data_IF_922389716818
#
_entry.id   IF_922389716818
#
_cell.length_a   1.000
_cell.length_b   1.000
_cell.length_c   1.000
_cell.angle_alpha   90.00
_cell.angle_beta   90.00
_cell.angle_gamma   90.00
#
_symmetry.space_group_name_H-M   'P 1'
#
loop_
_entity.id
_entity.type
_entity.pdbx_description
1 polymer ?
#
# COMPACT_ATOMS: atom_id res chain seq x y z
N UNK A 1 0.89 -24.67 -14.38
CA UNK A 1 0.84 -23.52 -14.50
C UNK A 1 0.26 -23.05 -13.46
N UNK A 2 0.47 -21.98 -12.85
CA UNK A 2 -0.05 -20.98 -11.52
C UNK A 2 -1.74 -20.10 -12.17
N UNK A 3 -2.81 -20.78 -11.91
CA UNK A 3 -3.62 -19.76 -12.90
C UNK A 3 -4.46 -18.64 -12.23
N UNK A 4 -5.12 -17.61 -12.54
CA UNK A 4 -5.34 -16.52 -12.05
C UNK A 4 -6.95 -16.42 -13.11
N UNK A 5 -7.75 -15.73 -12.25
CA UNK A 5 -8.81 -15.06 -13.18
C UNK A 5 -8.96 -14.41 -13.91
N UNK A 6 -8.25 -13.48 -14.31
CA UNK A 6 -8.33 -12.48 -15.35
C UNK A 6 -6.38 -12.47 -15.55
N UNK A 7 -6.05 -11.33 -16.70
CA UNK A 7 -5.04 -11.62 -17.08
C UNK A 7 -3.92 -10.88 -15.71
N UNK A 8 -2.57 -10.76 -16.01
CA UNK A 8 -1.82 -10.40 -14.88
C UNK A 8 -1.05 -9.34 -15.92
N UNK A 9 -0.98 -7.72 -15.63
CA UNK A 9 -0.48 -6.68 -16.36
C UNK A 9 0.25 -5.92 -15.18
N UNK A 10 0.35 -6.45 -13.79
CA UNK A 10 1.17 -5.89 -12.66
C UNK A 10 2.35 -6.84 -13.03
N UNK A 11 3.85 -5.90 -12.29
CA UNK A 11 5.05 -6.18 -11.97
C UNK A 11 4.46 -8.01 -10.60
N UNK A 12 5.55 -8.21 -10.31
CA UNK A 12 5.57 -9.43 -9.00
C UNK A 12 5.98 -8.97 -7.94
N UNK A 13 5.10 -8.82 -7.00
CA UNK A 13 6.27 -8.27 -5.74
C UNK A 13 6.32 -9.64 -4.96
N UNK A 14 7.65 -9.45 -4.42
CA UNK A 14 7.91 -10.68 -3.83
C UNK A 14 8.71 -10.28 -2.34
N UNK A 15 9.04 -11.89 -1.38
CA UNK A 15 9.26 -11.34 -0.20
C UNK A 15 9.56 -12.46 0.17
N UNK A 16 10.94 -12.07 1.21
CA UNK A 16 11.51 -13.14 1.94
C UNK A 16 11.57 -12.88 3.25
N UNK A 17 11.15 -13.65 4.02
CA UNK A 17 10.45 -13.65 5.10
C UNK A 17 11.16 -13.74 6.50
N UNK A 18 12.30 -14.63 6.34
CA UNK A 18 13.59 -14.88 7.08
C UNK A 18 14.68 -14.23 6.74
N UNK A 19 14.98 -13.57 5.59
CA UNK A 19 16.04 -12.92 5.36
C UNK A 19 17.56 -13.58 5.21
N UNK A 20 17.37 -14.84 4.30
CA UNK A 20 18.23 -15.90 4.03
C UNK A 20 18.50 -15.97 2.57
N UNK A 21 17.72 -14.96 2.05
CA UNK A 21 18.46 -14.03 0.34
C UNK A 21 17.29 -15.45 -0.89
N UNK A 22 16.78 -16.12 -0.52
CA UNK A 22 15.35 -16.76 -1.20
C UNK A 22 14.35 -16.03 -1.24
N UNK A 23 13.19 -15.97 -1.70
CA UNK A 23 12.32 -15.80 -2.07
C UNK A 23 11.38 -16.94 -1.24
N UNK A 24 10.51 -16.16 -0.27
CA UNK A 24 9.37 -16.68 0.18
C UNK A 24 7.81 -17.81 -0.44
N UNK A 25 8.03 -15.89 -0.59
CA UNK A 25 6.13 -15.84 -0.94
C UNK A 25 6.27 -14.52 -2.71
N UNK A 26 5.06 -14.55 -3.07
CA UNK A 26 5.24 -13.82 -4.49
C UNK A 26 3.81 -13.21 -4.17
N UNK A 27 3.80 -12.28 -4.83
CA UNK A 27 2.39 -11.56 -4.71
C UNK A 27 2.23 -10.70 -6.13
N UNK A 28 0.91 -11.23 -6.64
CA UNK A 28 0.51 -10.94 -8.09
C UNK A 28 -1.04 -10.37 -7.88
N UNK A 29 -1.23 -9.26 -8.70
CA UNK A 29 -2.78 -8.60 -8.81
C UNK A 29 -3.07 -8.85 -10.25
N UNK A 30 -4.50 -9.35 -10.58
CA UNK A 30 -5.19 -9.42 -11.84
C UNK A 30 -5.41 -8.09 -12.59
N UNK A 31 -5.62 -7.99 -13.67
CA UNK A 31 -6.84 -6.90 -14.03
C UNK A 31 -8.36 -7.10 -13.70
N UNK A 32 -8.71 -7.92 -13.21
CA UNK A 32 -9.80 -8.00 -12.20
C UNK A 32 -10.15 -7.78 -11.22
N UNK A 33 -9.18 -6.97 -10.60
CA UNK A 33 -9.27 -6.57 -9.40
C UNK A 33 -8.78 -8.16 -7.85
N UNK A 34 -8.22 -8.63 -8.38
CA UNK A 34 -8.04 -9.96 -7.35
C UNK A 34 -6.32 -10.10 -7.08
N UNK A 35 -6.17 -10.58 -5.55
CA UNK A 35 -4.77 -10.44 -5.24
C UNK A 35 -4.79 -12.11 -4.73
N UNK A 36 -3.45 -12.36 -5.65
CA UNK A 36 -2.72 -13.90 -5.16
C UNK A 36 -1.50 -14.13 -4.71
N UNK A 37 -1.32 -14.93 -3.52
CA UNK A 37 0.12 -15.31 -3.53
C UNK A 37 0.39 -16.74 -3.64
N UNK A 38 1.77 -16.63 -4.06
CA UNK A 38 1.97 -17.99 -4.39
C UNK A 38 2.88 -18.45 -3.80
N UNK A 39 3.28 -19.44 -3.21
CA UNK A 39 4.05 -20.07 -1.78
C UNK A 39 5.54 -21.15 -2.32
N UNK A 40 6.54 -20.39 -1.83
CA UNK A 40 7.58 -21.29 -2.31
C UNK A 40 8.71 -22.09 -1.36
N UNK A 41 7.46 -21.62 -0.53
CA UNK A 41 8.05 -22.38 1.06
C UNK A 41 6.69 -23.54 2.05
N UNK A 42 7.15 -24.25 2.20
CA UNK A 42 5.75 -25.51 2.88
C UNK A 42 5.08 -24.91 4.29
N UNK A 43 5.81 -23.54 4.40
CA UNK A 43 4.97 -22.62 5.13
C UNK A 43 5.73 -21.75 5.97
N UNK A 44 4.96 -20.91 6.80
CA UNK A 44 6.22 -19.58 7.51
C UNK A 44 6.90 -20.48 8.83
N UNK A 45 6.55 -21.66 9.51
CA UNK A 45 7.15 -22.23 10.39
C UNK A 45 8.42 -22.51 9.71
N UNK A 46 8.29 -23.92 8.68
CA UNK A 46 9.00 -24.56 8.50
C UNK A 46 10.39 -24.31 7.70
N UNK A 47 9.52 -23.03 7.14
CA UNK A 47 10.87 -22.64 6.20
C UNK A 47 11.55 -23.15 4.90
N UNK A 48 11.14 -24.60 5.13
CA UNK A 48 11.44 -25.12 3.74
C UNK A 48 11.34 -25.07 2.47
N UNK A 49 12.12 -24.69 1.39
CA UNK A 49 12.03 -24.61 0.19
C UNK A 49 11.17 -26.02 -0.49
N UNK A 50 10.29 -25.69 -1.44
CA UNK A 50 9.47 -26.09 -1.98
C UNK A 50 10.19 -26.68 -3.45
N UNK A 51 10.10 -27.74 -3.87
CA UNK A 51 10.70 -27.73 -5.86
C UNK A 51 9.73 -27.24 -6.12
N UNK A 52 10.17 -26.72 -7.34
CA UNK A 52 9.02 -25.94 -8.27
C UNK A 52 7.88 -26.26 -8.83
N UNK A 53 7.65 -27.82 -8.68
CA UNK A 53 6.61 -28.60 -8.97
C UNK A 53 5.71 -28.20 -7.64
N UNK A 54 6.28 -28.20 -6.69
CA UNK A 54 4.85 -27.83 -5.38
C UNK A 54 4.22 -26.61 -5.17
N UNK A 55 5.04 -25.61 -5.96
CA UNK A 55 4.35 -24.11 -5.88
C UNK A 55 3.12 -24.15 -5.77
N UNK A 56 2.03 -23.63 -5.31
CA UNK A 56 1.05 -23.35 -5.08
C UNK A 56 0.77 -21.69 -5.50
N UNK A 57 -0.59 -21.64 -6.22
CA UNK A 57 -1.15 -20.17 -5.55
C UNK A 57 -2.36 -20.48 -5.50
N UNK A 58 -2.94 -19.33 -4.24
CA UNK A 58 -3.71 -19.00 -3.87
C UNK A 58 -4.37 -17.49 -4.10
N UNK A 59 -5.53 -17.82 -4.49
CA UNK A 59 -6.60 -16.17 -4.40
C UNK A 59 -6.70 -15.64 -3.26
N UNK A 60 -6.18 -14.92 -2.28
CA UNK A 60 -5.80 -14.34 -1.28
C UNK A 60 -7.70 -13.22 -0.95
N UNK A 61 -7.33 -12.33 -1.79
CA UNK A 61 -8.11 -11.57 -1.73
C UNK A 61 -8.94 -10.80 -3.64
N UNK A 62 -9.97 -10.16 -3.38
CA UNK A 62 -10.62 -9.96 -4.40
C UNK A 62 -11.88 -8.55 -4.09
N UNK A 63 -11.90 -7.97 -5.15
CA UNK A 63 -12.92 -6.43 -5.51
C UNK A 63 -14.22 -7.27 -5.63
N UNK A 64 -15.07 -6.29 -5.62
CA UNK A 64 -16.39 -6.78 -6.10
C UNK A 64 -17.15 -6.44 -7.39
N UNK A 65 -16.31 -6.90 -8.09
CA UNK A 65 -16.42 -7.16 -9.81
C UNK A 65 -16.75 -5.65 -10.14
N UNK A 66 -16.71 -4.93 -10.21
CA UNK A 66 -17.24 -3.17 -10.89
C UNK A 66 -16.35 -2.36 -11.52
N UNK A 67 -15.43 -3.44 -11.82
CA UNK A 67 -14.32 -2.66 -13.37
C UNK A 67 -12.82 -2.44 -12.17
N UNK A 68 -12.47 -2.54 -11.10
CA UNK A 68 -11.64 -2.27 -10.38
C UNK A 68 -10.26 -3.16 -10.62
N UNK A 69 -9.96 -2.26 -11.51
CA UNK A 69 -8.44 -3.20 -12.05
C UNK A 69 -7.45 -2.98 -11.10
N UNK A 70 -6.30 -3.52 -10.70
CA UNK A 70 -4.97 -3.42 -10.20
C UNK A 70 -4.21 -3.57 -11.35
N UNK A 71 -3.44 -2.65 -11.56
CA UNK A 71 -2.42 -2.50 -12.64
C UNK A 71 -1.02 -2.80 -12.34
N UNK A 72 -0.83 -2.33 -10.68
CA UNK A 72 0.65 -1.97 -9.86
C UNK A 72 0.92 -3.13 -9.39
N UNK A 73 2.07 -3.53 -8.86
CA UNK A 73 2.51 -4.40 -7.59
C UNK A 73 2.12 -4.08 -6.55
N UNK A 74 1.39 -4.77 -5.72
CA UNK A 74 1.60 -4.35 -4.01
C UNK A 74 2.37 -3.96 -3.50
N UNK A 75 2.68 -2.87 -2.92
CA UNK A 75 3.67 -2.41 -1.79
C UNK A 75 3.62 -3.49 -0.21
N UNK A 76 4.41 -4.23 0.21
CA UNK A 76 4.54 -5.30 0.65
C UNK A 76 5.29 -5.00 2.34
N UNK A 77 4.68 -4.99 3.71
CA UNK A 77 5.43 -5.15 4.75
C UNK A 77 5.09 -6.20 5.39
N UNK A 78 6.20 -7.57 5.92
CA UNK A 78 6.20 -8.00 6.82
C UNK A 78 5.75 -7.76 8.14
N UNK A 79 5.47 -8.38 9.03
CA UNK A 79 5.45 -8.42 10.42
C UNK A 79 4.73 -9.62 10.63
N UNK A 80 6.00 -10.47 11.45
CA UNK A 80 6.26 -11.90 12.13
C UNK A 80 4.94 -12.93 10.62
N UNK A 81 4.25 -13.53 10.77
CA UNK A 81 3.35 -14.48 9.93
C UNK A 81 2.50 -13.27 9.50
N UNK A 82 2.48 -12.22 9.51
CA UNK A 82 1.42 -11.09 8.58
C UNK A 82 2.19 -10.57 7.58
N UNK A 83 1.76 -10.32 6.65
CA UNK A 83 1.82 -9.59 5.28
C UNK A 83 1.19 -8.45 4.60
N UNK A 84 1.55 -7.08 5.09
CA UNK A 84 0.42 -5.96 4.84
C UNK A 84 1.19 -5.56 3.37
N UNK A 85 -0.59 -5.81 2.22
CA UNK A 85 -0.26 -5.44 0.88
C UNK A 85 -1.09 -4.20 0.79
N UNK A 86 -0.61 -3.08 -0.04
CA UNK A 86 -0.74 -1.55 -0.14
C UNK A 86 -1.16 -1.82 -1.41
N UNK A 87 -2.25 -1.22 -1.93
CA UNK A 87 -2.51 -1.59 -3.44
C UNK A 87 -3.96 -0.64 -3.71
N UNK A 88 -3.55 -0.13 -4.65
CA UNK A 88 -4.69 1.08 -5.47
C UNK A 88 -5.20 0.24 -6.84
N UNK A 89 -6.59 0.86 -6.69
CA UNK A 89 -7.45 0.23 -8.15
C UNK A 89 -7.10 1.61 -9.28
N UNK A 90 -7.29 1.35 -10.44
CA UNK A 90 -6.84 2.75 -11.08
C UNK A 90 -6.88 1.86 -12.45
N UNK A 91 -7.31 2.42 -14.18
CA UNK A 91 -7.12 2.02 -15.28
C UNK A 91 -5.97 2.71 -16.09
N UNK A 92 -4.90 3.09 -15.88
CA UNK A 92 -3.49 3.78 -16.03
C UNK A 92 -3.36 3.46 -17.85
N UNK A 93 -3.67 2.80 -18.41
CA UNK A 93 -4.42 2.47 -19.96
C UNK A 93 -5.62 3.33 -20.65
N UNK A 94 -6.24 3.77 -19.95
CA UNK A 94 -7.35 5.05 -19.92
C UNK A 94 -7.08 6.23 -19.38
N UNK A 95 -5.84 6.54 -19.16
CA UNK A 95 -5.63 7.50 -18.54
C UNK A 95 -6.29 8.95 -18.83
N UNK A 96 -7.24 9.06 -20.04
CA UNK A 96 -8.08 10.59 -20.35
C UNK A 96 -9.05 10.67 -20.09
N UNK A 97 -9.59 12.14 -19.88
CA UNK A 97 -10.65 12.21 -19.63
C UNK A 97 -12.12 11.77 -20.63
N UNK A 98 -11.75 11.45 -21.62
CA UNK A 98 -13.18 10.64 -22.56
C UNK A 98 -13.30 9.47 -21.96
N UNK A 99 -12.28 8.87 -21.13
CA UNK A 99 -12.11 7.30 -20.78
C UNK A 99 -12.79 7.74 -18.93
N UNK A 100 -13.13 8.37 -18.56
CA UNK A 100 -13.35 8.60 -17.07
C UNK A 100 -14.50 9.83 -16.74
N UNK A 101 -15.25 9.94 -15.38
CA UNK A 101 -15.49 8.52 -15.01
C UNK A 101 -15.85 7.35 -15.46
N UNK A 102 -15.76 6.45 -15.37
CA UNK A 102 -16.17 5.47 -15.51
C UNK A 102 -17.74 5.50 -14.61
N UNK A 103 -18.53 5.08 -15.29
CA UNK A 103 -20.13 5.27 -14.65
C UNK A 103 -20.22 4.07 -13.86
N UNK A 104 -20.35 4.26 -12.36
CA UNK A 104 -20.33 3.57 -11.42
C UNK A 104 -19.46 2.77 -10.84
N UNK A 105 -18.24 3.40 -11.44
CA UNK A 105 -16.78 3.04 -11.02
C UNK A 105 -16.01 3.95 -10.00
N UNK A 106 -15.87 3.77 -8.67
CA UNK A 106 -15.09 4.53 -7.94
C UNK A 106 -13.71 4.06 -7.27
N UNK A 107 -12.66 4.34 -7.79
CA UNK A 107 -11.51 3.91 -7.43
C UNK A 107 -11.44 3.81 -5.79
N UNK A 108 -10.36 3.23 -5.44
CA UNK A 108 -9.52 2.90 -4.00
C UNK A 108 -8.67 2.30 -3.87
N UNK A 109 -8.25 3.01 -2.49
CA UNK A 109 -6.90 2.59 -2.39
C UNK A 109 -7.34 1.60 -0.93
N UNK A 110 -6.27 -0.01 -1.01
CA UNK A 110 -6.53 -0.95 -0.40
C UNK A 110 -5.57 -0.80 0.54
N UNK A 111 -5.35 -1.39 2.11
CA UNK A 111 -4.27 -2.21 2.87
C UNK A 111 -4.81 -3.45 2.81
N UNK A 112 -4.66 -4.49 2.74
CA UNK A 112 -4.88 -5.76 3.04
C UNK A 112 -3.78 -6.58 3.69
N UNK A 113 -4.29 -7.56 4.41
CA UNK A 113 -3.17 -8.32 5.59
C UNK A 113 -3.30 -9.55 5.59
N UNK A 114 -2.51 -9.86 4.73
CA UNK A 114 -2.48 -11.31 4.61
C UNK A 114 -1.51 -12.23 5.86
N UNK A 115 -2.63 -13.54 5.92
CA UNK A 115 -2.07 -14.21 6.89
C UNK A 115 -1.28 -15.64 6.43
N UNK A 116 0.14 -15.90 6.49
CA UNK A 116 0.87 -16.51 6.06
C UNK A 116 0.53 -17.95 6.30
N UNK A 117 -0.44 -18.27 6.93
CA UNK A 117 -1.03 -19.43 7.72
C UNK A 117 -1.48 -20.52 6.31
N UNK A 118 0.04 -21.80 6.90
CA UNK A 118 -0.18 -23.02 5.86
C UNK A 118 -2.07 -23.61 5.34
N UNK A 119 -2.83 -23.37 6.47
CA UNK A 119 -4.08 -23.54 5.84
C UNK A 119 -4.61 -22.27 4.66
N UNK A 120 -5.24 -23.35 3.50
CA UNK A 120 -6.11 -22.64 2.70
C UNK A 120 -7.03 -21.28 3.52
N UNK A 121 -7.08 -20.18 3.19
CA UNK A 121 -7.82 -19.51 3.83
C UNK A 121 -9.06 -18.62 2.79
N UNK A 122 -10.33 -19.03 2.69
CA UNK A 122 -11.40 -18.46 1.67
C UNK A 122 -10.84 -17.02 1.39
N UNK A 123 -10.23 -16.58 0.13
CA UNK A 123 -10.14 -15.44 -0.60
C UNK A 123 -11.35 -14.41 -0.13
N UNK A 124 -10.67 -13.09 0.63
CA UNK A 124 -11.48 -11.88 1.05
C UNK A 124 -11.54 -10.94 0.15
N UNK A 125 -13.05 -10.89 0.30
CA UNK A 125 -13.83 -9.71 0.04
C UNK A 125 -13.69 -8.47 0.21
N UNK A 126 -12.48 -7.47 -0.33
CA UNK A 126 -12.03 -6.30 0.07
C UNK A 126 -12.83 -5.24 0.18
N UNK A 127 -14.37 -5.25 -0.81
CA UNK A 127 -15.39 -4.31 -0.88
C UNK A 127 -16.42 -4.61 0.14
N UNK A 128 -16.25 -5.47 0.82
CA UNK A 128 -17.16 -6.11 1.81
C UNK A 128 -17.49 -4.80 3.05
N UNK A 129 -18.62 -4.84 3.08
CA UNK A 129 -19.81 -3.88 4.07
C UNK A 129 -19.22 -4.22 5.42
N UNK A 130 -19.22 -5.69 5.81
CA UNK A 130 -18.61 -6.41 6.73
C UNK A 130 -17.39 -5.63 7.46
N UNK A 131 -18.03 -4.97 8.31
CA UNK A 131 -16.84 -3.98 8.91
C UNK A 131 -16.08 -5.16 10.10
N UNK A 132 -16.19 -6.27 10.64
CA UNK A 132 -15.69 -7.32 11.33
C UNK A 132 -14.60 -7.47 10.62
N UNK A 133 -14.78 -7.57 9.01
CA UNK A 133 -13.17 -7.94 8.32
C UNK A 133 -12.90 -7.16 7.58
N UNK A 134 -13.38 -6.02 7.25
CA UNK A 134 -12.78 -4.99 6.08
C UNK A 134 -12.97 -3.39 6.70
N UNK A 135 -12.11 -2.50 7.14
CA UNK A 135 -12.80 -1.16 7.51
C UNK A 135 -13.05 -0.12 6.48
N UNK A 136 -13.93 0.30 6.12
CA UNK A 136 -14.05 1.61 5.03
C UNK A 136 -13.41 2.52 6.17
N UNK A 137 -12.84 2.91 5.34
CA UNK A 137 -11.86 4.49 5.88
C UNK A 137 -11.98 5.52 4.79
N UNK A 138 -13.22 5.26 4.05
CA UNK A 138 -13.29 6.29 3.24
C UNK A 138 -13.53 7.37 3.86
N UNK A 139 -14.20 7.96 4.94
CA UNK A 139 -13.89 9.00 5.96
C UNK A 139 -12.73 9.34 6.72
N UNK A 140 -12.00 10.00 6.32
CA UNK A 140 -10.66 10.78 7.06
C UNK A 140 -10.68 10.59 8.59
N UNK A 141 -10.27 9.22 9.12
CA UNK A 141 -10.25 9.22 10.69
C UNK A 141 -9.41 9.63 11.27
N UNK A 142 -8.66 9.59 12.58
CA UNK A 142 -7.83 10.57 13.12
C UNK A 142 -6.58 9.43 13.50
N UNK A 143 -6.04 9.86 14.41
CA UNK A 143 -5.05 9.41 15.62
C UNK A 143 -6.01 7.81 16.50
N UNK A 144 -7.06 8.55 16.83
CA UNK A 144 -7.48 7.60 17.89
C UNK A 144 -8.74 6.00 16.88
N UNK A 145 -8.52 6.41 15.56
CA UNK A 145 -9.04 5.47 14.99
C UNK A 145 -8.05 4.07 15.12
N UNK A 146 -8.86 2.91 15.46
CA UNK A 146 -8.13 1.66 15.65
C UNK A 146 -7.47 0.89 14.90
N UNK A 147 -6.36 0.49 15.14
CA UNK A 147 -4.95 0.39 13.99
C UNK A 147 -5.53 -1.24 13.51
N UNK A 148 -5.56 -1.86 12.54
CA UNK A 148 -5.38 -3.23 12.00
C UNK A 148 -4.05 -3.91 12.23
N UNK A 149 -3.79 -3.59 13.34
CA UNK A 149 -2.43 -4.56 13.88
C UNK A 149 -2.18 -6.06 13.64
N UNK A 150 -1.16 -6.77 13.48
CA UNK A 150 -0.94 -7.85 13.18
C UNK A 150 -1.67 -8.90 13.79
N UNK A 151 -2.47 -8.73 15.18
CA UNK A 151 -2.92 -9.55 16.31
C UNK A 151 -4.42 -9.52 15.75
N UNK A 152 -5.04 -8.49 14.86
CA UNK A 152 -6.18 -7.61 15.09
C UNK A 152 -6.91 -9.07 14.00
N UNK A 153 -8.03 -9.20 14.92
CA UNK A 153 -9.14 -10.17 13.78
C UNK A 153 -9.38 -9.13 12.14
N UNK A 154 -9.26 -7.94 12.18
CA UNK A 154 -9.85 -7.68 10.85
C UNK A 154 -8.30 -8.02 9.97
N UNK A 155 -8.94 -7.66 8.60
CA UNK A 155 -7.87 -8.14 7.72
C UNK A 155 -7.70 -7.24 6.46
N UNK A 156 -7.85 -5.69 7.09
CA UNK A 156 -7.49 -4.66 6.44
C UNK A 156 -8.94 -3.25 6.46
N UNK A 157 -8.02 -2.25 5.69
CA UNK A 157 -8.97 -1.02 5.16
C UNK A 157 -8.67 -1.08 4.05
N UNK A 158 -10.01 -0.17 3.38
CA UNK A 158 -9.61 0.73 2.39
C UNK A 158 -10.35 2.05 1.96
N UNK A 159 -10.20 2.95 1.08
CA UNK A 159 -10.59 4.33 1.25
C UNK A 159 -11.08 4.65 -0.34
N UNK A 160 -12.06 5.21 -0.58
CA UNK A 160 -12.51 5.82 -1.63
C UNK A 160 -11.08 6.96 -2.15
N UNK A 161 -10.84 6.79 -3.27
CA UNK A 161 -10.33 8.05 -4.03
C UNK A 161 -10.99 9.23 -3.77
N UNK A 162 -10.37 10.04 -3.70
CA UNK A 162 -11.61 12.14 -3.54
C UNK A 162 -12.39 12.16 -4.44
N UNK A 163 -11.58 12.20 -5.39
CA UNK A 163 -12.81 12.61 -7.05
C UNK A 163 -12.79 12.05 -7.62
N UNK A 164 -14.06 11.21 -8.26
CA UNK A 164 -14.70 11.04 -9.53
C UNK A 164 -14.07 10.86 -10.36
N UNK A 165 -13.38 9.83 -10.64
CA UNK A 165 -12.62 9.19 -11.74
C UNK A 165 -11.03 9.48 -11.56
N UNK A 166 -11.01 9.79 -10.27
CA UNK A 166 -9.60 9.77 -9.26
C UNK A 166 -9.01 7.93 -9.87
N UNK A 167 -7.43 8.14 -9.90
CA UNK A 167 -7.45 6.40 -10.12
C UNK A 167 -5.75 6.29 -9.31
N UNK A 168 -5.04 5.10 -9.01
CA UNK A 168 -4.25 5.09 -8.96
C UNK A 168 -3.35 4.31 -10.11
N UNK A 169 -2.35 5.27 -10.61
CA UNK A 169 -1.38 4.97 -12.00
C UNK A 169 -0.35 4.32 -11.50
N UNK A 170 0.41 3.90 -10.33
CA UNK A 170 1.69 3.56 -9.87
C UNK A 170 1.43 2.87 -8.68
N UNK A 171 3.04 2.18 -9.27
CA UNK A 171 3.18 1.44 -7.53
C UNK A 171 3.43 2.15 -6.43
N UNK A 172 2.54 1.38 -5.34
CA UNK A 172 2.65 2.52 -4.14
C UNK A 172 4.31 1.70 -3.08
N UNK A 173 4.04 2.55 -2.38
CA UNK A 173 5.37 2.07 -0.99
C UNK A 173 4.89 2.03 0.53
N UNK A 174 5.60 1.35 1.25
CA UNK A 174 5.26 1.25 2.36
C UNK A 174 6.73 1.88 3.27
N UNK A 175 7.07 2.48 3.81
CA UNK A 175 7.55 3.19 4.63
C UNK A 175 7.47 4.21 5.66
N UNK A 176 8.17 3.82 6.72
CA UNK A 176 8.30 4.80 8.48
C UNK A 176 6.63 4.58 8.51
N UNK A 177 6.14 3.50 9.04
CA UNK A 177 4.47 3.30 9.08
C UNK A 177 3.50 3.61 8.39
N UNK A 178 4.21 3.84 6.91
CA UNK A 178 2.94 5.16 5.99
C UNK A 178 2.87 4.21 5.15
N UNK A 179 1.21 4.25 4.79
CA UNK A 179 1.22 3.45 2.86
C UNK A 179 1.50 5.32 1.90
N UNK A 180 2.38 5.21 1.35
CA UNK A 180 2.64 6.21 0.28
C UNK A 180 2.43 5.95 -1.42
N UNK A 181 1.65 6.70 -1.88
CA UNK A 181 0.91 6.35 -3.24
C UNK A 181 0.77 7.53 -3.99
N UNK A 182 0.57 7.76 -5.45
CA UNK A 182 0.02 8.77 -6.32
C UNK A 182 -0.74 8.14 -6.85
N UNK A 183 -1.97 9.33 -7.36
CA UNK A 183 -3.32 9.12 -8.21
C UNK A 183 -2.91 10.26 -9.02
N UNK A 184 -3.79 10.30 -10.49
CA UNK A 184 -4.10 10.93 -11.37
C UNK A 184 -5.28 11.00 -11.61
N UNK A 185 -5.74 12.46 -11.53
CA UNK A 185 -7.43 12.57 -12.34
C UNK A 185 -7.68 13.25 -13.34
N UNK A 186 -7.63 12.88 -14.26
CA UNK A 186 -8.47 13.42 -15.36
C UNK A 186 -9.03 14.61 -15.47
N UNK A 187 -8.41 15.47 -16.17
CA UNK A 187 -9.61 16.91 -15.67
C UNK A 187 -9.79 17.58 -17.65
N UNK A 188 -10.70 18.06 -17.44
CA UNK A 188 -11.60 18.80 -19.01
C UNK A 188 -11.09 19.31 -19.17
N UNK A 189 -10.82 20.26 -20.64
CA UNK A 189 -10.17 21.51 -20.57
C UNK A 189 -11.24 22.64 -20.54
N UNK A 190 -11.29 23.82 -19.81
CA UNK A 190 -11.48 24.69 -19.72
C UNK A 190 -12.45 25.34 -21.47
N UNK A 191 -13.60 25.50 -21.85
CA UNK A 191 -14.22 25.85 -22.89
C UNK A 191 -13.41 27.45 -23.50
N UNK A 192 -13.80 27.38 -24.47
CA UNK A 192 -12.81 28.43 -25.39
C UNK A 192 -11.48 28.37 -24.95
N UNK A 193 -10.53 27.18 -24.45
CA UNK A 193 -8.73 27.18 -23.94
C UNK A 193 -8.62 26.29 -25.62
N UNK A 194 -7.11 26.46 -26.09
CA UNK A 194 -6.67 25.47 -26.81
C UNK A 194 -5.39 24.64 -25.82
N UNK A 195 -5.87 24.24 -24.82
CA UNK A 195 -5.14 23.85 -23.84
C UNK A 195 -5.51 22.57 -23.63
N UNK A 196 -4.93 21.05 -23.19
CA UNK A 196 -5.29 19.76 -22.75
C UNK A 196 -4.86 19.51 -21.61
N UNK A 197 -5.37 19.51 -20.88
CA UNK A 197 -4.83 19.73 -19.42
C UNK A 197 -4.25 18.37 -18.82
N UNK A 198 -3.17 18.47 -18.24
CA UNK A 198 -2.37 16.87 -18.43
C UNK A 198 -2.74 16.56 -16.85
N UNK A 199 -3.87 16.69 -16.40
CA UNK A 199 -4.73 16.47 -15.42
C UNK A 199 -4.32 16.99 -13.95
N UNK A 200 -5.00 16.16 -13.01
CA UNK A 200 -4.06 16.20 -11.83
C UNK A 200 -3.65 15.23 -11.13
N UNK A 201 -2.32 15.58 -10.65
CA UNK A 201 -1.28 14.29 -9.70
C UNK A 201 -1.38 14.75 -8.13
N UNK A 202 -2.05 13.23 -7.44
CA UNK A 202 -1.79 13.86 -6.03
C UNK A 202 -0.89 12.84 -5.75
N UNK A 203 -0.08 13.12 -4.44
CA UNK A 203 0.54 11.76 -3.87
C UNK A 203 -0.08 11.74 -2.17
N UNK A 204 -0.29 10.82 -1.58
CA UNK A 204 -0.72 10.03 -0.89
C UNK A 204 0.12 10.05 0.65
N UNK A 205 -0.02 10.80 2.04
CA UNK A 205 0.71 10.19 2.62
C UNK A 205 -0.68 9.89 4.31
N UNK A 206 -0.58 7.92 3.94
CA UNK A 206 -1.71 7.33 4.88
C UNK A 206 -1.25 6.35 5.61
N UNK A 207 -1.76 6.42 6.89
CA UNK A 207 -1.37 5.57 8.02
C UNK A 207 -1.43 4.16 7.83
N UNK A 208 -0.42 3.18 7.79
CA UNK A 208 -1.10 1.54 7.09
C UNK A 208 -1.76 1.06 7.93
N UNK A 209 -1.69 1.36 9.35
CA UNK A 209 -3.22 0.64 10.06
C UNK A 209 -4.10 1.24 10.79
N UNK A 210 -4.56 2.27 10.59
CA UNK A 210 -5.57 3.08 10.70
C UNK A 210 -5.97 3.87 9.33
N UNK A 211 -5.60 3.82 8.52
CA UNK A 211 -5.98 4.84 7.32
C UNK A 211 -6.08 6.65 7.73
N UNK A 212 -5.34 6.96 9.07
CA UNK A 212 -5.04 8.46 8.83
C UNK A 212 -4.20 9.38 7.94
N UNK A 213 -4.51 10.49 8.00
CA UNK A 213 -3.48 11.23 7.38
C UNK A 213 -2.34 11.57 8.20
N UNK A 214 -1.35 12.30 7.55
CA UNK A 214 -0.07 12.57 8.21
C UNK A 214 0.99 13.81 7.37
N UNK A 215 0.37 14.16 6.61
CA UNK A 215 0.53 15.55 5.96
C UNK A 215 0.51 16.51 6.81
N UNK A 216 1.39 17.70 6.89
CA UNK A 216 1.48 18.44 7.53
C UNK A 216 1.83 18.54 9.01
N UNK A 217 2.18 17.48 9.55
CA UNK A 217 2.44 16.75 10.91
C UNK A 217 3.60 16.08 10.79
N UNK A 218 4.57 16.10 12.00
CA UNK A 218 5.52 15.44 12.71
C UNK A 218 5.42 14.09 12.55
N UNK A 219 3.78 13.71 13.17
CA UNK A 219 3.66 12.32 13.50
C UNK A 219 2.91 11.36 12.44
N UNK A 220 2.41 10.16 12.34
CA UNK A 220 1.77 9.53 11.36
C UNK A 220 0.56 9.75 11.46
N UNK A 221 -0.15 10.33 12.29
CA UNK A 221 -1.41 10.59 11.95
C UNK A 221 -1.58 12.28 12.02
N UNK A 222 -3.29 12.45 12.39
CA UNK A 222 -3.35 13.56 12.79
C UNK A 222 -3.47 15.04 11.74
N UNK A 223 -2.83 14.33 10.29
CA UNK A 223 -2.30 15.43 8.93
C UNK A 223 -3.97 15.16 8.11
N UNK A 224 -3.13 15.96 6.72
CA UNK A 224 -4.08 15.51 5.74
C UNK A 224 -3.65 14.29 4.86
N UNK A 225 -4.92 13.53 4.28
CA UNK A 225 -4.30 12.39 3.66
C UNK A 225 -3.35 12.36 2.03
N UNK A 226 -3.61 13.91 1.80
CA UNK A 226 -3.20 14.01 0.46
C UNK A 226 -2.66 15.55 0.29
N UNK A 227 -1.82 15.51 -0.75
CA UNK A 227 -1.64 16.93 -1.81
C UNK A 227 -1.61 16.83 -2.93
N UNK A 228 -1.09 17.62 -3.72
CA UNK A 228 -1.39 18.27 -4.71
C UNK A 228 0.19 17.83 -5.38
N UNK A 229 0.28 17.51 -6.60
CA UNK A 229 1.83 17.79 -7.08
C UNK A 229 1.75 19.19 -7.73
N UNK A 230 2.72 19.92 -8.33
CA UNK A 230 2.82 21.42 -9.11
C UNK A 230 2.98 20.38 -10.37
N UNK A 231 2.75 20.77 -11.44
CA UNK A 231 2.85 20.27 -12.87
C UNK A 231 1.57 19.44 -13.69
N UNK A 232 0.66 18.73 -12.57
CA UNK A 232 -0.13 17.78 -12.74
C UNK A 232 0.45 16.39 -13.30
N UNK A 233 0.06 16.00 -14.58
CA UNK A 233 0.36 14.60 -15.23
C UNK A 233 0.38 13.13 -14.19
N UNK A 234 1.05 12.29 -14.87
CA UNK A 234 0.86 11.15 -14.22
C UNK A 234 2.73 11.13 -13.32
N UNK A 235 2.20 10.75 -12.35
CA UNK A 235 3.25 10.69 -10.97
C UNK A 235 3.87 9.54 -10.97
N UNK A 236 5.65 9.58 -11.07
CA UNK A 236 6.51 8.18 -10.81
C UNK A 236 5.82 7.41 -9.64
N UNK A 237 6.08 6.28 -9.26
CA UNK A 237 6.00 5.54 -8.18
C UNK A 237 7.23 6.53 -7.47
N UNK A 238 6.25 6.33 -5.82
CA UNK A 238 7.15 6.73 -4.94
C UNK A 238 8.48 5.66 -4.68
N UNK A 239 9.77 6.66 -4.56
CA UNK A 239 10.71 5.54 -4.41
C UNK A 239 11.47 5.50 -3.25
N UNK A 240 11.92 4.88 -2.18
CA UNK A 240 12.76 5.21 -0.79
C UNK A 240 14.34 4.20 -1.38
N UNK A 241 15.34 5.32 -1.16
CA UNK A 241 16.71 4.88 -1.01
C UNK A 241 17.37 5.12 0.21
N UNK A 242 18.90 4.41 0.38
CA UNK A 242 19.78 5.10 1.53
C UNK A 242 21.10 5.86 0.51
N UNK A 243 20.78 6.69 0.34
CA UNK A 243 22.16 7.87 -0.49
C UNK A 243 23.37 7.67 0.60
N UNK A 244 24.59 7.85 0.22
CA UNK A 244 25.16 8.90 0.96
C UNK A 244 25.90 10.40 0.53
N UNK A 245 25.53 10.87 1.85
CA UNK A 245 25.41 12.24 1.94
C UNK A 245 26.51 13.42 3.02
N UNK A 246 27.83 13.65 2.33
CA UNK A 246 29.36 13.99 3.72
C UNK A 246 29.28 12.27 4.03
N UNK A 247 29.73 11.09 3.30
CA UNK A 247 30.15 9.64 3.70
C UNK A 247 29.26 9.48 5.38
N UNK A 248 27.70 10.13 5.46
CA UNK A 248 26.89 9.82 6.31
C UNK A 248 25.48 9.37 5.05
N UNK A 249 25.27 7.77 5.54
CA UNK A 249 24.17 7.75 4.99
C UNK A 249 23.14 8.02 5.14
N UNK A 250 22.11 8.46 4.66
CA UNK A 250 20.60 9.03 4.61
C UNK A 250 19.56 9.03 3.62
N UNK A 251 18.37 8.38 4.61
CA UNK A 251 17.18 7.99 3.55
C UNK A 251 16.60 8.83 3.34
N UNK A 252 16.48 9.14 1.74
CA UNK A 252 15.22 9.58 0.77
C UNK A 252 14.39 9.14 0.34
N UNK A 253 13.25 9.83 0.29
CA UNK A 253 12.12 9.44 -0.59
C UNK A 253 11.73 10.59 -1.48
N UNK A 254 11.99 9.98 -2.67
CA UNK A 254 11.80 10.32 -3.75
C UNK A 254 9.73 10.66 -5.06
N UNK A 255 9.38 11.05 -5.28
CA UNK A 255 8.08 10.67 -6.44
C UNK A 255 7.26 10.79 -4.97
N UNK A 256 6.90 11.73 -3.69
CA UNK A 256 6.12 11.40 -3.23
C UNK A 256 5.82 13.16 -2.71
N UNK A 257 4.74 13.41 -2.39
CA UNK A 257 4.23 15.07 -2.00
C UNK A 257 5.49 14.94 -0.89
N UNK A 258 5.32 15.99 -0.24
CA UNK A 258 6.02 16.62 0.60
C UNK A 258 5.29 16.46 2.10
N UNK A 259 5.90 15.14 3.01
CA UNK A 259 5.09 15.35 4.39
C UNK A 259 4.83 16.41 5.40
N UNK A 260 5.81 17.26 4.98
CA UNK A 260 5.56 18.55 5.66
C UNK A 260 4.13 19.89 5.07
N UNK A 261 3.87 19.44 4.20
CA UNK A 261 2.85 19.92 3.18
C UNK A 261 3.41 20.83 2.69
N UNK A 262 4.65 21.02 2.07
CA UNK A 262 5.06 22.16 1.42
C UNK A 262 4.66 21.80 0.32
N UNK A 263 5.25 22.94 -0.78
CA UNK A 263 5.18 22.95 -2.54
C UNK A 263 5.76 21.53 -2.96
N UNK A 264 5.34 20.37 -3.67
CA UNK A 264 5.21 19.08 -4.25
C UNK A 264 5.68 19.13 -5.55
N UNK A 265 6.81 18.85 -6.01
CA UNK A 265 6.74 18.03 -7.52
C UNK A 265 7.48 17.01 -7.73
N UNK A 266 7.31 15.65 -8.57
CA UNK A 266 7.71 14.78 -8.59
C UNK A 266 8.84 14.31 -8.39
N UNK A 267 9.88 15.11 -8.77
CA UNK A 267 11.54 15.20 -8.37
C UNK A 267 12.49 15.53 -6.73
N UNK A 268 11.08 16.34 -6.18
CA UNK A 268 11.91 16.56 -4.91
C UNK A 268 11.90 15.93 -3.66
N UNK A 269 13.21 15.61 -3.42
CA UNK A 269 13.61 14.39 -2.55
C UNK A 269 13.31 15.22 -0.78
N UNK A 270 12.84 14.29 -0.12
CA UNK A 270 12.66 14.01 1.60
C UNK A 270 13.42 13.41 2.32
N UNK A 271 13.81 13.64 3.37
CA UNK A 271 14.27 12.69 4.62
C UNK A 271 12.50 11.95 5.08
N UNK A 272 12.68 10.75 4.85
CA UNK A 272 11.67 9.92 6.19
C UNK A 272 12.56 9.76 7.08
N UNK A 273 11.48 10.08 8.42
CA UNK A 273 12.20 10.04 9.45
C UNK A 273 10.38 9.50 10.10
N UNK A 274 10.75 8.06 10.59
CA UNK A 274 9.73 7.14 11.44
C UNK A 274 9.89 7.91 12.45
N UNK A 275 8.66 8.05 12.68
CA UNK A 275 8.05 8.60 14.10
C UNK A 275 8.16 7.83 15.30
N UNK A 276 9.26 7.21 15.67
CA UNK A 276 9.70 6.28 16.67
C UNK A 276 9.53 7.05 17.89
N UNK A 277 9.27 6.39 19.07
CA UNK A 277 9.74 7.64 20.64
C UNK A 277 10.40 6.40 21.24
N UNK A 278 11.64 6.99 21.36
CA UNK A 278 12.81 6.37 22.13
C UNK A 278 12.28 6.07 23.31
N UNK A 279 11.38 6.24 24.03
CA UNK A 279 11.31 6.20 26.01
C UNK A 279 11.30 4.54 26.21
N UNK A 280 12.70 4.35 26.30
CA UNK A 280 13.18 3.02 26.57
C UNK A 280 13.13 2.93 28.04
N UNK A 281 12.37 2.04 28.44
CA UNK A 281 11.94 1.62 29.93
C UNK A 281 12.65 0.76 30.65
N UNK A 282 13.39 1.08 31.65
CA UNK A 282 14.25 0.28 31.90
C UNK A 282 13.67 -0.96 32.89
N UNK A 283 13.44 -2.51 32.44
CA UNK A 283 12.75 -3.61 32.76
C UNK A 283 13.99 -3.66 34.23
N UNK A 284 13.02 -4.17 35.04
CA UNK A 284 13.48 -4.48 36.10
C UNK A 284 13.83 -6.45 36.38
N UNK A 285 14.26 -7.23 36.98
CA UNK A 285 14.21 -8.42 36.69
C UNK A 285 14.36 -8.78 38.07
N UNK A 286 13.88 -9.28 38.94
CA UNK A 286 14.00 -9.42 40.47
C UNK A 286 14.55 -11.44 40.36
N UNK A 287 15.58 -11.77 40.84
CA UNK A 287 16.17 -12.94 40.67
C UNK A 287 16.12 -13.40 42.22
N UNK A 288 15.19 -14.39 42.78
CA UNK A 288 14.73 -14.83 44.05
C UNK A 288 16.24 -15.27 44.49
N UNK A 289 16.51 -15.09 45.69
CA UNK A 289 17.77 -15.21 46.19
C UNK A 289 17.86 -16.69 46.62
N UNK A 290 18.25 -17.55 46.13
CA UNK A 290 18.41 -18.73 46.38
C UNK A 290 19.82 -18.81 47.32
N UNK A 291 19.85 -17.76 48.53
CA UNK A 291 20.90 -17.94 49.49
C UNK A 291 20.07 -18.93 50.96
N UNK A 292 20.49 -20.07 50.93
CA UNK A 292 20.33 -21.18 51.65
C UNK A 292 21.15 -20.33 52.85
#
# INVERSE_FOLDING_TARGET
>A
TLPTDRSVAADVAMIDIDADGAVDYAYVADTGGSLYRVDFIDGPGSRTALDATKWSIHKIAYTQGAGRKFLAAPALLQNGNKVYLAIGSGDREHPLVNDYPYAGVVNRFYVFKDDLAPSVQPAVNLDTKDTTLMLDKSNAGDCASPPVTPASTIKGWYMNLNSAGEQTVSSALIVGGMAVFNTHLPLKSSEGTCATPLGEARGYFVNLLNGSGAIGVPGSCGGVRSARFVGGGIAPSPVFATVLIDGAPKSVLIGAVKKNGGSSTVISPQQVRPPISYIRKRTYWNLPNTDN
#
